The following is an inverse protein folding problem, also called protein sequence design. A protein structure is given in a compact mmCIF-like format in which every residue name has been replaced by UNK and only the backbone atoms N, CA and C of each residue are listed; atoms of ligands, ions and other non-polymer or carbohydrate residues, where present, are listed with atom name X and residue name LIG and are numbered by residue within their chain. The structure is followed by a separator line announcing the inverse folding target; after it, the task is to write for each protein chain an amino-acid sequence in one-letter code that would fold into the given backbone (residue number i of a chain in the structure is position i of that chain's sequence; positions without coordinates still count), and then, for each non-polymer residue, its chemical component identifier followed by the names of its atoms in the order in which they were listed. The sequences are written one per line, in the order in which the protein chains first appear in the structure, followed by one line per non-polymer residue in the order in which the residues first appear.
data_IF_796241593141
#
_entry.id   IF_796241593141
#
_cell.length_a   1.000
_cell.length_b   1.000
_cell.length_c   1.000
_cell.angle_alpha   90.00
_cell.angle_beta   90.00
_cell.angle_gamma   90.00
#
_symmetry.space_group_name_H-M   'P 1'
#
loop_
_entity.id
_entity.type
_entity.pdbx_description
1 polymer ?
#
# COMPACT_ATOMS: atom_id res chain seq x y z
N UNK A 1 21.14 -8.12 7.37
CA UNK A 1 22.30 -6.68 7.26
C UNK A 1 22.04 -6.73 8.57
N UNK A 2 23.17 -5.87 8.96
CA UNK A 2 23.79 -5.89 10.72
C UNK A 2 24.80 -4.65 10.85
N UNK A 3 24.25 -3.91 11.52
CA UNK A 3 25.09 -2.34 12.53
C UNK A 3 25.75 -2.82 13.43
N UNK A 4 27.55 -2.36 13.22
CA UNK A 4 28.07 -2.47 14.40
C UNK A 4 29.38 -1.88 14.55
N UNK A 5 28.78 -0.72 13.91
CA UNK A 5 29.89 0.33 13.96
C UNK A 5 30.31 1.01 15.11
N UNK A 6 31.62 1.35 15.85
CA UNK A 6 31.68 1.90 17.27
C UNK A 6 31.34 0.96 18.42
N UNK A 7 31.09 1.78 19.60
CA UNK A 7 30.49 0.28 20.89
C UNK A 7 29.52 1.49 21.64
N UNK A 8 29.35 0.83 22.09
CA UNK A 8 28.04 1.22 22.57
C UNK A 8 27.97 1.15 24.43
N UNK A 9 27.59 2.34 25.62
CA UNK A 9 26.97 1.95 26.88
C UNK A 9 25.81 1.88 27.23
N UNK A 10 25.04 1.27 27.95
CA UNK A 10 23.55 1.67 28.76
C UNK A 10 23.73 1.46 29.64
N UNK A 11 23.24 2.59 30.35
CA UNK A 11 22.50 2.36 31.66
C UNK A 11 21.22 3.07 31.83
N UNK A 12 19.99 2.29 32.71
CA UNK A 12 19.04 2.34 32.35
C UNK A 12 18.34 2.00 30.78
N UNK A 13 17.49 3.06 30.47
CA UNK A 13 16.65 2.89 28.75
C UNK A 13 17.95 3.54 27.94
N UNK A 14 18.99 4.17 29.00
CA UNK A 14 19.62 5.22 27.64
C UNK A 14 20.78 4.47 27.25
N UNK A 15 20.69 4.18 25.75
CA UNK A 15 22.00 3.79 25.00
C UNK A 15 22.88 4.74 24.64
N UNK A 16 24.17 4.86 24.90
CA UNK A 16 25.14 5.55 24.32
C UNK A 16 26.15 5.13 23.31
N UNK A 17 25.99 6.25 22.38
CA UNK A 17 27.41 5.06 21.02
C UNK A 17 28.85 6.16 21.31
N UNK A 18 29.59 5.45 21.34
CA UNK A 18 30.40 6.15 20.66
C UNK A 18 31.66 5.25 19.75
N UNK A 19 31.49 6.92 18.22
CA UNK A 19 32.39 6.74 17.37
C UNK A 19 30.63 5.54 16.34
N UNK A 20 29.47 6.16 16.68
CA UNK A 20 28.32 5.72 16.04
C UNK A 20 27.96 6.85 15.35
N UNK A 21 27.10 6.46 14.12
CA UNK A 21 26.39 7.41 13.15
C UNK A 21 24.99 6.48 13.11
N UNK A 22 24.00 6.38 14.10
CA UNK A 22 22.55 5.85 14.03
C UNK A 22 21.52 6.74 13.10
N UNK A 23 21.61 8.25 13.15
CA UNK A 23 21.27 8.43 12.01
C UNK A 23 21.21 8.34 10.97
N UNK A 24 22.71 8.59 10.21
CA UNK A 24 23.16 8.23 9.05
C UNK A 24 22.03 7.44 8.18
N UNK A 25 21.81 8.03 6.81
CA UNK A 25 20.97 6.97 5.92
C UNK A 25 21.18 5.59 5.84
N UNK A 26 22.36 5.42 5.30
CA UNK A 26 22.94 4.23 4.98
C UNK A 26 23.07 2.96 6.10
N UNK A 27 22.79 3.60 7.24
CA UNK A 27 22.75 3.03 8.37
C UNK A 27 21.83 1.79 8.59
N UNK A 28 20.68 2.20 8.38
CA UNK A 28 19.10 2.06 8.39
C UNK A 28 18.61 1.47 10.16
N UNK A 29 19.33 2.32 10.96
CA UNK A 29 19.02 2.28 12.32
C UNK A 29 17.65 2.79 12.41
N UNK A 30 16.16 2.38 13.16
CA UNK A 30 15.44 2.87 13.52
C UNK A 30 14.64 2.12 14.93
N UNK A 31 13.58 2.83 15.24
CA UNK A 31 12.88 2.14 16.24
C UNK A 31 12.88 0.50 15.86
N UNK A 32 12.16 -0.53 17.01
CA UNK A 32 11.49 -1.17 16.57
C UNK A 32 13.02 -2.27 16.45
N UNK A 33 13.76 -2.10 16.34
CA UNK A 33 15.27 -3.16 16.09
C UNK A 33 15.29 -3.54 16.98
N UNK A 34 16.04 -4.64 16.77
CA UNK A 34 16.89 -5.38 17.73
C UNK A 34 18.12 -5.20 18.52
N UNK A 35 18.81 -5.00 19.08
CA UNK A 35 20.48 -4.37 19.98
C UNK A 35 20.64 -6.39 20.13
N UNK A 36 22.16 -6.76 20.02
CA UNK A 36 22.56 -7.54 20.62
C UNK A 36 23.79 -6.66 21.16
N UNK A 37 23.76 -7.09 22.59
CA UNK A 37 24.96 -6.20 23.56
C UNK A 37 25.67 -7.28 23.32
N UNK A 38 27.08 -7.50 23.39
CA UNK A 38 28.70 -8.46 23.59
C UNK A 38 28.83 -8.57 24.85
N UNK A 39 28.02 -7.96 26.16
CA UNK A 39 28.52 -7.73 27.55
C UNK A 39 28.48 -9.47 28.04
N UNK A 40 28.65 -9.91 29.01
CA UNK A 40 28.75 -10.80 29.84
C UNK A 40 28.15 -10.90 31.27
N UNK A 41 26.90 -11.03 31.36
CA UNK A 41 26.12 -12.39 30.03
C UNK A 41 25.93 -11.48 28.91
N UNK A 42 25.68 -11.78 28.11
CA UNK A 42 25.09 -10.88 26.41
C UNK A 42 23.81 -10.65 27.28
N UNK A 43 23.65 -9.25 26.58
CA UNK A 43 22.11 -8.17 26.66
C UNK A 43 21.43 -8.13 25.77
N UNK A 44 20.00 -8.20 25.52
CA UNK A 44 19.02 -8.03 24.75
C UNK A 44 18.68 -6.87 24.85
N UNK A 45 18.31 -5.83 23.60
CA UNK A 45 17.34 -4.82 23.93
C UNK A 45 16.71 -4.71 22.70
N UNK A 46 15.57 -3.87 22.69
CA UNK A 46 14.89 -2.88 21.32
C UNK A 46 14.99 -1.96 21.42
N UNK A 47 15.12 -0.98 20.20
CA UNK A 47 14.95 0.13 19.78
C UNK A 47 13.87 0.84 19.87
N UNK A 48 13.40 1.90 21.16
CA UNK A 48 12.37 2.55 21.40
C UNK A 48 12.22 3.75 20.45
N UNK A 49 12.94 4.47 20.47
CA UNK A 49 13.26 6.06 19.46
C UNK A 49 14.99 5.90 19.16
N UNK A 50 15.40 6.66 18.29
CA UNK A 50 16.53 6.96 17.90
C UNK A 50 16.59 8.51 17.86
N UNK A 51 17.11 9.09 19.34
CA UNK A 51 17.20 10.30 19.58
C UNK A 51 18.27 11.07 18.92
N UNK A 52 19.95 10.98 18.45
CA UNK A 52 20.84 11.61 17.86
C UNK A 52 21.11 10.42 17.33
N UNK A 53 22.51 10.71 17.06
CA UNK A 53 23.82 10.42 16.23
C UNK A 53 24.18 9.06 16.95
N UNK A 54 24.23 9.50 18.08
CA UNK A 54 25.25 8.55 19.29
C UNK A 54 23.79 8.22 20.46
N UNK A 55 22.61 8.64 20.35
CA UNK A 55 22.01 8.17 21.60
C UNK A 55 20.89 7.77 21.22
N UNK A 56 20.41 6.84 21.98
CA UNK A 56 18.78 6.24 21.43
C UNK A 56 17.98 5.32 22.75
N UNK A 57 17.04 5.16 23.29
CA UNK A 57 16.21 4.85 23.87
C UNK A 57 15.96 3.60 23.90
N UNK A 58 16.26 2.74 24.83
CA UNK A 58 16.19 1.45 24.51
C UNK A 58 15.07 0.52 25.45
N UNK A 59 14.53 -0.68 25.16
CA UNK A 59 13.81 -1.44 26.43
C UNK A 59 13.60 -3.02 26.33
N UNK A 60 14.49 -3.78 27.44
CA UNK A 60 14.37 -3.42 28.73
C UNK A 60 15.21 -2.63 29.19
N UNK A 61 15.25 -1.86 30.63
CA UNK A 61 16.86 -1.39 31.03
C UNK A 61 17.50 -2.18 31.13
N UNK A 62 18.76 -1.76 31.08
CA UNK A 62 20.17 -2.43 31.12
C UNK A 62 20.43 -3.24 32.94
N UNK A 63 20.73 -4.19 32.97
CA UNK A 63 20.78 -4.89 34.56
C UNK A 63 22.08 -5.72 33.99
N UNK A 64 23.31 -5.69 34.80
CA UNK A 64 23.57 -4.76 35.12
C UNK A 64 24.34 -3.16 33.80
N UNK A 65 24.30 -2.36 34.61
CA UNK A 65 24.36 -1.30 33.24
C UNK A 65 25.90 -1.27 32.28
N UNK A 66 25.92 -1.01 31.07
CA UNK A 66 27.11 -1.45 30.66
C UNK A 66 27.95 -0.28 30.17
N UNK A 67 29.06 -1.05 29.64
CA UNK A 67 30.28 0.15 29.31
C UNK A 67 30.95 -0.39 28.26
N UNK A 68 30.86 0.80 26.94
CA UNK A 68 32.05 0.50 26.06
C UNK A 68 32.44 -0.95 25.24
N UNK A 69 30.52 -1.92 25.09
CA UNK A 69 30.42 -2.41 24.55
C UNK A 69 30.45 -3.19 23.43
N UNK A 70 31.08 -4.09 22.66
CA UNK A 70 30.93 -4.26 21.18
C UNK A 70 29.16 -4.74 21.39
N UNK A 71 28.65 -4.13 20.15
CA UNK A 71 26.88 -4.84 19.43
C UNK A 71 26.23 -4.77 18.49
N UNK A 72 25.98 -5.40 18.15
CA UNK A 72 25.48 -5.71 16.33
C UNK A 72 23.23 -4.94 16.28
N UNK A 73 23.06 -4.48 15.39
CA UNK A 73 21.44 -3.93 15.44
C UNK A 73 21.24 -5.01 14.23
N UNK A 74 20.43 -5.82 14.40
CA UNK A 74 19.57 -6.40 12.92
C UNK A 74 18.60 -5.03 12.65
N UNK A 75 19.37 -4.90 11.31
CA UNK A 75 18.81 -3.41 10.47
C UNK A 75 17.92 -4.18 9.21
N UNK A 76 17.61 -5.92 8.87
CA UNK A 76 16.51 -5.65 7.87
C UNK A 76 15.27 -5.11 8.16
N UNK A 77 14.75 -5.41 6.94
CA UNK A 77 13.41 -4.61 7.36
C UNK A 77 12.27 -5.43 7.57
N UNK A 78 11.89 -4.91 9.00
CA UNK A 78 10.71 -5.49 9.45
C UNK A 78 9.85 -4.99 8.51
N UNK A 79 9.28 -5.40 7.77
CA UNK A 79 7.67 -5.15 7.55
C UNK A 79 7.00 -5.57 8.77
N UNK A 80 6.96 -5.10 9.74
CA UNK A 80 5.95 -5.29 10.85
C UNK A 80 4.94 -5.99 10.24
N UNK A 81 4.59 -7.50 11.10
CA UNK A 81 3.07 -8.35 10.64
C UNK A 81 1.98 -6.98 10.90
N UNK A 82 2.23 -6.22 11.41
CA UNK A 82 0.57 -4.82 10.77
C UNK A 82 1.18 -4.31 9.94
N UNK A 83 2.29 -3.70 9.42
CA UNK A 83 3.00 -3.22 8.17
C UNK A 83 2.28 -4.38 6.86
N UNK A 84 2.72 -5.42 6.88
CA UNK A 84 2.79 -6.31 6.14
C UNK A 84 0.84 -6.67 5.79
N UNK A 85 0.30 -6.46 6.94
CA UNK A 85 -1.18 -6.84 7.19
C UNK A 85 -2.02 -5.76 6.41
N UNK A 86 -1.58 -4.51 6.53
CA UNK A 86 -2.15 -3.32 6.36
C UNK A 86 -2.03 -3.41 4.65
N UNK A 87 -0.56 -3.21 4.03
CA UNK A 87 -0.63 -3.65 2.61
C UNK A 87 -1.50 -4.46 1.68
N UNK A 88 -1.87 -5.54 2.72
CA UNK A 88 -2.66 -7.28 2.01
C UNK A 88 -4.11 -6.21 2.01
N UNK A 89 -4.11 -5.78 3.13
CA UNK A 89 -5.95 -5.29 3.29
C UNK A 89 -6.03 -4.52 2.58
N UNK A 90 -5.09 -3.60 1.78
CA UNK A 90 -5.41 -2.12 0.97
C UNK A 90 -5.37 -3.06 -0.20
N UNK A 91 -4.54 -4.33 -0.70
CA UNK A 91 -4.78 -4.89 -2.22
C UNK A 91 -6.00 -5.74 -1.86
N UNK A 92 -6.21 -6.21 -1.29
CA UNK A 92 -7.80 -6.80 -1.10
C UNK A 92 -8.70 -6.36 -1.33
N UNK A 93 -8.94 -4.83 -0.91
CA UNK A 93 -9.90 -3.93 -0.71
C UNK A 93 -9.85 -3.32 -2.51
N UNK A 94 -9.10 -3.00 -3.01
CA UNK A 94 -8.68 -2.99 -4.32
C UNK A 94 -9.25 -3.67 -5.16
N UNK A 95 -8.93 -5.15 -4.86
CA UNK A 95 -9.32 -5.85 -5.47
C UNK A 95 -10.76 -6.50 -5.56
N UNK A 96 -11.42 -6.11 -4.62
CA UNK A 96 -13.03 -6.29 -4.41
C UNK A 96 -13.10 -4.97 -4.94
N UNK A 97 -13.16 -4.07 -4.55
CA UNK A 97 -13.69 -2.79 -5.59
C UNK A 97 -13.74 -2.92 -6.69
N UNK A 98 -12.02 -3.52 -7.70
CA UNK A 98 -12.65 -3.71 -9.02
C UNK A 98 -13.00 -4.81 -9.49
N UNK A 99 -13.55 -5.78 -8.42
CA UNK A 99 -14.61 -7.08 -8.88
C UNK A 99 -15.88 -6.20 -9.16
N UNK A 100 -16.37 -5.82 -7.94
CA UNK A 100 -17.25 -4.99 -8.06
C UNK A 100 -17.89 -4.47 -9.30
N UNK A 101 -16.72 -3.29 -9.62
CA UNK A 101 -16.94 -2.90 -10.90
C UNK A 101 -17.14 -3.19 -12.46
N UNK A 102 -16.45 -4.41 -12.38
CA UNK A 102 -16.36 -5.48 -13.27
C UNK A 102 -18.20 -6.29 -13.24
N UNK A 103 -18.20 -6.32 -12.12
CA UNK A 103 -20.05 -7.33 -11.95
C UNK A 103 -20.83 -6.36 -12.43
N UNK A 104 -20.98 -5.10 -12.06
CA UNK A 104 -21.70 -3.99 -12.11
C UNK A 104 -22.00 -3.57 -13.56
N UNK A 105 -20.79 -3.18 -14.20
CA UNK A 105 -20.49 -3.33 -15.95
C UNK A 105 -20.96 -4.37 -16.53
N UNK A 106 -21.04 -5.82 -15.79
CA UNK A 106 -21.45 -6.80 -16.61
C UNK A 106 -23.09 -7.36 -16.68
N UNK A 107 -23.48 -6.82 -15.37
CA UNK A 107 -25.21 -7.22 -15.20
C UNK A 107 -25.85 -5.96 -14.97
N UNK A 108 -25.74 -4.77 -15.70
CA UNK A 108 -26.56 -3.85 -15.82
C UNK A 108 -26.38 -3.76 -17.43
N UNK A 109 -27.89 -4.55 -17.47
CA UNK A 109 -28.41 -4.86 -18.80
C UNK A 109 -29.16 -3.21 -19.15
N UNK A 110 -29.68 -2.51 -18.84
CA UNK A 110 -30.05 -0.78 -19.02
C UNK A 110 -29.11 0.44 -19.38
N UNK A 111 -29.61 0.68 -20.33
CA UNK A 111 -29.20 1.64 -21.45
C UNK A 111 -28.78 2.73 -20.42
N UNK A 112 -27.30 2.48 -19.49
CA UNK A 112 -27.44 3.58 -18.87
C UNK A 112 -25.89 4.29 -18.30
N UNK A 113 -25.13 5.07 -17.87
CA UNK A 113 -23.84 4.76 -17.23
C UNK A 113 -24.39 4.62 -15.93
N UNK A 114 -23.13 3.41 -15.51
CA UNK A 114 -22.77 3.22 -13.88
C UNK A 114 -22.04 4.18 -13.23
N UNK A 115 -22.09 4.25 -11.67
CA UNK A 115 -21.00 5.12 -11.48
C UNK A 115 -20.32 3.94 -9.86
N UNK A 116 -19.04 3.69 -10.46
CA UNK A 116 -18.13 2.76 -9.51
C UNK A 116 -17.13 3.14 -8.92
N UNK A 117 -16.80 2.85 -7.54
CA UNK A 117 -15.87 3.60 -7.26
C UNK A 117 -14.20 3.25 -7.33
N UNK A 118 -13.22 3.15 -8.09
CA UNK A 118 -12.02 2.97 -8.18
C UNK A 118 -11.09 3.46 -7.38
N UNK A 119 -9.84 2.90 -6.71
CA UNK A 119 -9.39 3.81 -5.77
C UNK A 119 -9.58 5.43 -5.06
N UNK A 120 -11.12 4.93 -5.02
CA UNK A 120 -11.50 6.20 -3.69
C UNK A 120 -12.15 7.17 -4.69
N UNK A 121 -12.11 7.00 -5.78
CA UNK A 121 -12.31 7.99 -6.62
C UNK A 121 -13.61 7.36 -7.98
N UNK A 122 -14.58 8.17 -7.65
CA UNK A 122 -15.65 7.61 -8.50
C UNK A 122 -15.33 8.06 -10.09
N UNK A 123 -15.73 6.88 -10.57
CA UNK A 123 -15.59 6.77 -12.01
C UNK A 123 -17.31 6.10 -12.82
N UNK A 124 -17.48 7.41 -13.53
CA UNK A 124 -18.96 6.50 -15.01
C UNK A 124 -18.34 6.12 -15.25
N UNK A 125 -18.73 4.70 -15.83
CA UNK A 125 -18.69 4.07 -17.08
C UNK A 125 -20.27 3.81 -17.60
N UNK A 126 -20.34 3.82 -18.82
CA UNK A 126 -21.18 2.64 -20.13
C UNK A 126 -21.59 1.18 -18.88
N UNK A 127 -22.52 0.89 -18.39
CA UNK A 127 -22.81 -0.28 -18.28
C UNK A 127 -22.64 -1.01 -19.63
N UNK A 128 -22.92 -2.25 -19.50
CA UNK A 128 -22.83 -3.45 -20.85
C UNK A 128 -24.23 -3.28 -21.71
N UNK A 129 -25.62 -2.87 -21.06
CA UNK A 129 -26.47 -2.29 -22.01
C UNK A 129 -26.19 -0.91 -22.85
N UNK A 130 -25.43 -0.08 -21.97
CA UNK A 130 -25.06 1.02 -22.86
C UNK A 130 -23.82 1.02 -23.87
N UNK A 131 -22.93 0.02 -24.03
CA UNK A 131 -22.19 -0.46 -25.17
C UNK A 131 -22.13 -0.08 -26.37
N UNK A 132 -23.34 -0.17 -26.97
CA UNK A 132 -24.38 0.32 -27.78
C UNK A 132 -25.29 1.50 -27.28
N UNK A 133 -25.33 2.73 -27.85
CA UNK A 133 -25.55 4.22 -26.95
C UNK A 133 -27.05 3.79 -27.54
N UNK A 134 -28.01 3.25 -27.29
CA UNK A 134 -29.50 2.91 -28.12
C UNK A 134 -30.25 3.97 -27.93
N UNK A 135 -30.67 4.78 -28.56
CA UNK A 135 -31.71 5.95 -28.59
C UNK A 135 -32.88 5.40 -27.72
N UNK A 136 -33.74 6.18 -26.91
CA UNK A 136 -35.14 6.18 -26.08
C UNK A 136 -36.32 4.57 -27.00
N UNK A 137 -36.06 4.65 -28.45
CA UNK A 137 -36.38 3.90 -29.44
C UNK A 137 -35.81 2.58 -29.31
N UNK A 138 -34.57 2.22 -28.24
CA UNK A 138 -33.52 0.74 -28.47
C UNK A 138 -33.11 0.84 -29.70
N UNK A 139 -32.86 1.52 -30.82
CA UNK A 139 -31.79 1.66 -31.68
C UNK A 139 -30.50 2.43 -31.91
N UNK A 140 -29.73 2.34 -32.15
CA UNK A 140 -28.30 2.20 -32.45
C UNK A 140 -28.62 3.74 -33.44
N UNK A 141 -28.32 5.09 -33.04
CA UNK A 141 -28.34 6.15 -33.83
C UNK A 141 -27.48 6.28 -34.90
N UNK A 142 -27.89 6.72 -36.15
CA UNK A 142 -27.14 6.86 -38.03
C UNK A 142 -25.49 7.67 -37.51
N UNK A 143 -25.68 8.53 -36.31
CA UNK A 143 -24.07 9.27 -36.32
C UNK A 143 -23.25 8.17 -35.13
N UNK A 144 -23.70 7.26 -34.99
CA UNK A 144 -22.98 6.29 -33.73
C UNK A 144 -22.81 4.72 -34.60
N UNK A 145 -23.21 4.71 -35.90
CA UNK A 145 -22.81 4.12 -37.04
C UNK A 145 -23.96 2.95 -36.67
N UNK A 146 -25.15 3.21 -36.52
CA UNK A 146 -26.40 2.38 -36.99
C UNK A 146 -27.40 2.89 -37.74
N UNK A 147 -28.32 2.04 -37.40
CA UNK A 147 -29.63 2.64 -38.78
C UNK A 147 -30.47 3.51 -38.25
N UNK A 148 -30.84 3.56 -36.32
CA UNK A 148 -31.33 4.55 -36.17
C UNK A 148 -32.89 4.11 -35.56
N UNK A 149 -32.97 2.49 -36.72
CA UNK A 149 -34.03 2.07 -37.04
C UNK A 149 -34.49 0.34 -35.99
N UNK A 150 -35.92 -0.06 -35.75
CA UNK A 150 -35.52 -1.01 -34.89
C UNK A 150 -36.38 -2.34 -35.93
N UNK A 151 -36.14 -1.65 -37.33
CA UNK A 151 -37.14 -2.93 -38.26
C UNK A 151 -36.28 -2.51 -39.64
N UNK A 152 -36.79 -3.58 -40.51
CA UNK A 152 -35.79 -3.35 -42.00
C UNK A 152 -36.12 -2.49 -42.71
N UNK A 153 -37.57 -2.36 -42.46
CA UNK A 153 -38.11 -1.07 -43.47
C UNK A 153 -37.80 0.08 -43.25
N UNK A 154 -37.35 0.59 -41.33
CA UNK A 154 -37.36 1.64 -40.98
C UNK A 154 -35.25 2.13 -41.58
N UNK A 155 -35.00 1.21 -41.51
CA UNK A 155 -33.35 0.85 -41.38
C UNK A 155 -33.01 0.91 -42.57
N UNK A 156 -33.73 0.88 -44.04
CA UNK A 156 -33.47 0.71 -45.03
C UNK A 156 -33.80 2.80 -45.66
N UNK A 157 -35.08 2.57 -45.07
CA UNK A 157 -35.12 4.23 -45.39
C UNK A 157 -34.43 5.20 -44.09
N UNK A 158 -34.26 5.24 -43.51
CA UNK A 158 -32.97 5.67 -42.51
C UNK A 158 -31.63 6.11 -43.33
N UNK A 159 -31.04 5.07 -44.07
CA UNK A 159 -29.61 4.57 -45.00
C UNK A 159 -30.07 5.56 -46.83
N UNK A 160 -31.37 5.85 -46.44
CA UNK A 160 -31.93 6.13 -48.47
C UNK A 160 -31.32 4.74 -49.07
N UNK A 161 -31.50 4.15 -48.96
CA UNK A 161 -31.54 2.76 -49.44
C UNK A 161 -33.24 2.39 -50.06
N UNK A 162 -33.95 2.95 -49.70
CA UNK A 162 -35.43 3.16 -50.20
C UNK A 162 -36.55 1.55 -49.10
#
# INVERSE_FOLDING_TARGET
MLYNTGTIAINGNTATGTGTNWTAPASQVRAGQTIIVMSNPVQLFQISSVNSATSMTVTPAASPALSSQNYGILVSDIISVDGLAQAISQLINEYDENIGAWETFATTSANQSITVTINGAAVSIPGIGKLLQKGTNGALAVNQGGTGATTKEDARTNLGLG
#
